data_IF_848840256097
#
_entry.id   IF_848840256097
#
_cell.length_a   1.000
_cell.length_b   1.000
_cell.length_c   1.000
_cell.angle_alpha   90.00
_cell.angle_beta   90.00
_cell.angle_gamma   90.00
#
_symmetry.space_group_name_H-M   'P 1'
#
loop_
_entity.id
_entity.type
_entity.pdbx_description
1 polymer ?
#
# COMPACT_ATOMS: atom_id res chain seq x y z
N UNK A 1 -3.37 10.00 24.70
CA UNK A 1 -3.85 9.69 23.19
C UNK A 1 -2.06 10.60 22.76
N UNK A 2 -1.72 9.15 22.18
CA UNK A 2 0.03 9.78 21.38
C UNK A 2 -0.55 10.88 20.49
N UNK A 3 0.11 12.55 20.82
CA UNK A 3 0.11 13.86 20.41
C UNK A 3 1.48 14.23 19.16
N UNK A 4 0.84 15.20 18.67
CA UNK A 4 1.81 15.36 17.17
C UNK A 4 3.11 15.90 17.58
N UNK A 5 2.84 16.86 19.00
CA UNK A 5 4.04 17.40 19.51
C UNK A 5 5.06 16.31 19.91
N UNK A 6 4.37 15.21 20.77
CA UNK A 6 5.14 13.84 21.46
C UNK A 6 5.84 13.35 20.32
N UNK A 7 4.72 13.11 19.44
CA UNK A 7 6.01 12.35 17.99
C UNK A 7 6.86 13.56 17.79
N UNK A 8 6.73 14.74 17.46
CA UNK A 8 7.87 15.59 16.94
C UNK A 8 9.30 15.84 17.50
N UNK A 9 9.25 15.49 19.24
CA UNK A 9 10.35 15.32 20.07
C UNK A 9 10.84 14.77 19.88
N UNK A 10 10.48 13.21 19.72
CA UNK A 10 11.31 11.78 19.65
C UNK A 10 12.46 12.25 18.50
N UNK A 11 13.83 11.53 18.85
CA UNK A 11 14.73 11.21 18.32
C UNK A 11 14.31 10.13 17.04
N UNK A 12 15.04 10.39 16.23
CA UNK A 12 14.84 9.64 14.27
C UNK A 12 14.36 8.23 14.93
N UNK A 13 15.59 7.77 14.96
CA UNK A 13 15.32 6.30 15.69
C UNK A 13 14.34 5.82 16.67
N UNK A 14 13.42 6.80 17.50
CA UNK A 14 12.44 6.32 18.33
C UNK A 14 11.28 6.19 17.00
N UNK A 15 11.19 7.41 16.27
CA UNK A 15 10.08 7.49 14.80
C UNK A 15 9.65 6.23 14.45
N UNK A 16 10.82 5.94 13.39
CA UNK A 16 11.13 4.60 12.95
C UNK A 16 10.78 3.56 13.89
N UNK A 17 11.17 3.37 15.20
CA UNK A 17 10.76 2.19 15.92
C UNK A 17 9.49 1.87 15.82
N UNK A 18 8.62 3.31 16.45
CA UNK A 18 7.74 3.36 16.75
C UNK A 18 6.51 3.16 15.35
N UNK A 19 6.84 3.35 14.50
CA UNK A 19 5.99 3.38 12.71
C UNK A 19 6.83 1.77 12.52
N UNK A 20 7.33 1.20 12.74
CA UNK A 20 7.24 -0.39 12.76
C UNK A 20 6.94 -1.26 13.54
N UNK A 21 6.71 -0.33 14.96
CA UNK A 21 5.66 -0.81 15.82
C UNK A 21 4.25 -0.68 15.44
N UNK A 22 3.99 0.28 14.91
CA UNK A 22 2.57 0.36 14.53
C UNK A 22 2.42 -0.43 13.01
N UNK A 23 3.09 -0.52 12.25
CA UNK A 23 2.91 -1.54 10.97
C UNK A 23 2.51 -3.20 11.32
N UNK A 24 3.64 -3.46 12.27
CA UNK A 24 3.40 -4.85 12.74
C UNK A 24 2.37 -5.32 13.06
N UNK A 25 1.24 -4.10 14.18
CA UNK A 25 0.80 -4.70 14.26
C UNK A 25 -0.88 -3.93 13.79
N UNK A 26 -1.03 -3.57 12.83
CA UNK A 26 -1.91 -3.35 11.92
C UNK A 26 -1.46 -4.61 10.76
N UNK A 27 -0.40 -4.84 10.46
CA UNK A 27 -0.47 -5.82 9.39
C UNK A 27 -1.00 -7.45 10.02
N UNK A 28 -0.51 -7.77 11.20
CA UNK A 28 -1.17 -8.94 12.01
C UNK A 28 -2.87 -8.61 12.12
N UNK A 29 -3.48 -7.35 12.07
CA UNK A 29 -4.67 -6.97 11.80
C UNK A 29 -5.32 -7.42 10.66
N UNK A 30 -4.87 -7.22 9.73
CA UNK A 30 -4.99 -7.08 8.01
C UNK A 30 -5.58 -8.48 7.85
N UNK A 31 -5.70 -9.83 8.20
CA UNK A 31 -6.49 -10.74 8.60
C UNK A 31 -8.57 -10.45 8.29
N UNK A 32 -8.47 -9.21 9.48
CA UNK A 32 -9.91 -8.98 9.51
C UNK A 32 -10.43 -7.60 8.80
N UNK A 33 -9.64 -7.68 8.12
CA UNK A 33 -9.83 -6.61 6.50
C UNK A 33 -10.54 -7.47 5.53
N UNK A 34 -11.83 -7.43 5.50
CA UNK A 34 -12.74 -7.74 4.19
C UNK A 34 -12.48 -6.92 3.00
N UNK A 35 -11.73 -7.71 1.95
CA UNK A 35 -11.87 -7.06 0.51
C UNK A 35 -13.58 -6.34 -0.06
N UNK A 36 -13.17 -4.70 -0.29
CA UNK A 36 -14.81 -4.36 -0.61
C UNK A 36 -15.39 -5.17 -1.69
N UNK A 37 -16.50 -5.41 -1.63
CA UNK A 37 -17.01 -6.22 -2.56
C UNK A 37 -17.17 -6.07 -4.04
N UNK A 38 -17.16 -4.67 -4.37
CA UNK A 38 -16.66 -3.99 -5.48
C UNK A 38 -15.36 -4.57 -6.20
N UNK A 39 -14.40 -5.11 -5.26
CA UNK A 39 -13.23 -5.42 -5.73
C UNK A 39 -13.06 -6.64 -6.47
N UNK A 40 -13.27 -7.87 -5.98
CA UNK A 40 -13.38 -8.59 -6.80
C UNK A 40 -13.90 -8.31 -8.53
N UNK A 41 -14.80 -7.81 -8.93
CA UNK A 41 -15.37 -7.46 -10.12
C UNK A 41 -14.35 -7.03 -10.66
N UNK A 42 -13.65 -5.77 -10.43
CA UNK A 42 -12.72 -5.05 -10.69
C UNK A 42 -11.05 -6.00 -11.17
N UNK A 43 -10.83 -7.01 -10.22
CA UNK A 43 -10.32 -8.15 -10.70
C UNK A 43 -9.90 -8.90 -11.49
N UNK A 44 -11.57 -9.41 -11.91
CA UNK A 44 -11.92 -10.22 -12.89
C UNK A 44 -12.40 -9.31 -13.84
N UNK A 45 -12.24 -7.87 -14.09
CA UNK A 45 -12.42 -7.29 -15.64
C UNK A 45 -10.82 -7.14 -15.81
N UNK A 46 -9.90 -6.54 -15.05
CA UNK A 46 -8.68 -6.76 -15.40
C UNK A 46 -7.96 -7.81 -15.66
N UNK A 47 -8.20 -9.39 -15.28
CA UNK A 47 -7.65 -10.33 -15.43
C UNK A 47 -8.20 -10.86 -16.82
N UNK A 48 -9.52 -10.30 -17.44
CA UNK A 48 -9.97 -10.17 -18.79
C UNK A 48 -9.59 -9.67 -19.95
N UNK A 49 -9.53 -8.13 -19.02
CA UNK A 49 -8.02 -7.37 -20.16
C UNK A 49 -7.04 -8.04 -20.42
N UNK A 50 -6.43 -8.37 -19.14
CA UNK A 50 -5.07 -8.98 -19.56
C UNK A 50 -4.92 -10.37 -20.41
N UNK A 51 -6.08 -11.10 -20.38
CA UNK A 51 -5.81 -12.35 -21.50
C UNK A 51 -6.13 -12.26 -22.74
N UNK A 52 -7.04 -10.87 -22.97
CA UNK A 52 -7.15 -10.18 -24.13
C UNK A 52 -5.95 -9.71 -24.79
N UNK A 53 -5.00 -9.42 -24.06
CA UNK A 53 -3.94 -8.48 -24.34
C UNK A 53 -3.98 -6.87 -24.09
N UNK A 54 -5.25 -6.25 -23.82
CA UNK A 54 -5.56 -5.22 -23.49
C UNK A 54 -4.61 -4.75 -22.17
N UNK A 55 -4.22 -5.47 -21.11
CA UNK A 55 -3.49 -5.03 -20.47
C UNK A 55 -2.02 -6.15 -20.20
N UNK A 56 -1.00 -4.88 -20.40
CA UNK A 56 0.66 -5.78 -20.23
C UNK A 56 1.04 -5.01 -18.80
N UNK A 57 1.88 -6.58 -18.68
CA UNK A 57 2.55 -6.06 -17.00
C UNK A 57 3.43 -5.75 -17.59
N UNK A 58 3.87 -4.28 -16.47
CA UNK A 58 4.96 -3.22 -16.64
C UNK A 58 5.79 -3.69 -15.49
N UNK A 59 7.16 -3.65 -16.21
CA UNK A 59 8.31 -3.26 -15.00
C UNK A 59 8.45 -2.27 -13.71
N UNK A 60 8.32 -2.85 -12.46
CA UNK A 60 8.05 -1.64 -11.52
C UNK A 60 8.95 -0.49 -11.26
N UNK A 61 10.52 -0.51 -11.84
CA UNK A 61 11.25 0.47 -12.41
C UNK A 61 10.84 1.38 -13.59
N UNK A 62 10.30 0.89 -14.68
CA UNK A 62 9.72 1.49 -15.87
C UNK A 62 8.16 2.39 -15.40
N UNK A 63 7.20 1.95 -14.65
CA UNK A 63 6.21 2.41 -14.21
C UNK A 63 6.59 3.46 -12.94
N UNK A 64 7.84 3.31 -12.25
CA UNK A 64 7.81 4.74 -11.39
C UNK A 64 8.46 5.25 -12.20
N UNK A 65 9.21 5.22 -13.03
CA UNK A 65 9.98 6.48 -13.98
C UNK A 65 8.77 6.86 -14.15
N UNK A 66 7.73 6.46 -15.47
CA UNK A 66 6.41 6.98 -15.54
C UNK A 66 5.60 8.21 -14.67
N UNK A 67 5.29 7.55 -13.31
CA UNK A 67 4.72 8.49 -12.43
C UNK A 67 5.48 9.26 -12.35
N UNK A 68 6.58 9.61 -11.94
CA UNK A 68 7.91 10.10 -11.57
C UNK A 68 7.75 12.02 -12.07
N UNK A 69 7.91 11.27 -14.08
CA UNK A 69 7.68 12.26 -15.07
C UNK A 69 7.01 13.18 -15.25
N UNK A 70 5.26 12.95 -14.72
CA UNK A 70 4.58 13.72 -14.73
C UNK A 70 4.67 14.92 -13.85
#
# INVERSE_FOLDING_TARGET
MLTENEVRGMPLNEKLRLMEMIWDNIHHAAESFESPDWHRSELEATEERRKAGLEIPMDWNEAKQKLLKR
#
